data_IF_139444787628
#
_entry.id   IF_139444787628
#
_cell.length_a   1.000
_cell.length_b   1.000
_cell.length_c   1.000
_cell.angle_alpha   90.00
_cell.angle_beta   90.00
_cell.angle_gamma   90.00
#
_symmetry.space_group_name_H-M   'P 1'
#
loop_
_entity.id
_entity.type
_entity.pdbx_description
1 polymer ?
#
# COMPACT_ATOMS: atom_id res chain seq x y z
N UNK A 1 -21.44 4.92 19.76
CA UNK A 1 -21.09 3.40 19.56
C UNK A 1 -21.38 3.26 17.93
N UNK A 2 -20.81 3.39 16.92
CA UNK A 2 -21.01 3.43 15.87
C UNK A 2 -20.52 1.64 15.16
N UNK A 3 -22.15 1.56 14.58
CA UNK A 3 -22.56 0.57 13.93
C UNK A 3 -21.18 0.27 12.61
N UNK A 4 -20.66 -0.85 13.19
CA UNK A 4 -19.21 -1.18 12.38
C UNK A 4 -20.75 -1.64 10.98
N UNK A 5 -20.66 -1.56 9.74
CA UNK A 5 -21.41 -1.89 8.74
C UNK A 5 -21.13 -3.40 8.65
N UNK A 6 -21.70 -4.28 8.89
CA UNK A 6 -21.25 -5.42 9.25
C UNK A 6 -21.55 -5.96 7.55
N UNK A 7 -19.53 -6.34 6.90
CA UNK A 7 -19.91 -6.71 6.09
C UNK A 7 -20.26 -8.58 5.75
N UNK A 8 -21.22 -8.19 5.19
CA UNK A 8 -22.45 -9.37 5.33
C UNK A 8 -22.34 -10.20 3.65
N UNK A 9 -21.64 -10.79 3.74
CA UNK A 9 -21.50 -12.17 2.89
C UNK A 9 -22.77 -12.57 2.70
N UNK A 10 -23.73 -13.09 1.50
CA UNK A 10 -24.48 -13.68 1.58
C UNK A 10 -24.53 -13.90 -0.59
N UNK A 11 -25.37 -14.84 -0.51
CA UNK A 11 -25.44 -15.19 -2.32
C UNK A 11 -26.15 -14.27 -3.51
N UNK A 12 -26.39 -13.16 -2.56
CA UNK A 12 -26.88 -11.63 -3.49
C UNK A 12 -25.60 -11.22 -4.18
N UNK A 13 -24.76 -10.90 -3.07
CA UNK A 13 -23.47 -10.32 -3.02
C UNK A 13 -22.39 -11.14 -3.37
N UNK A 14 -22.80 -12.28 -3.74
CA UNK A 14 -21.29 -13.01 -4.29
C UNK A 14 -21.85 -13.41 -5.70
N UNK A 15 -23.13 -13.57 -5.77
CA UNK A 15 -23.85 -14.05 -6.74
C UNK A 15 -23.16 -15.42 -7.39
N UNK A 16 -23.70 -15.84 -8.54
CA UNK A 16 -23.36 -16.96 -9.39
C UNK A 16 -22.00 -17.98 -9.76
N UNK A 17 -21.63 -16.52 -10.58
CA UNK A 17 -20.79 -17.04 -11.62
C UNK A 17 -19.39 -16.86 -10.57
N UNK A 18 -18.67 -18.26 -11.20
CA UNK A 18 -16.93 -18.39 -10.43
C UNK A 18 -15.84 -17.70 -11.68
N UNK A 19 -14.54 -17.47 -11.19
CA UNK A 19 -13.64 -17.27 -12.40
C UNK A 19 -12.15 -18.16 -11.72
N UNK A 20 -11.57 -18.71 -12.56
CA UNK A 20 -10.43 -18.66 -12.05
C UNK A 20 -9.05 -18.04 -12.19
N UNK A 21 -7.85 -17.46 -11.68
CA UNK A 21 -7.68 -16.96 -11.86
C UNK A 21 -5.62 -17.27 -11.68
N UNK A 22 -5.26 -17.43 -12.57
CA UNK A 22 -3.86 -18.11 -12.70
C UNK A 22 -2.73 -17.19 -12.46
N UNK A 23 -2.34 -17.28 -11.22
CA UNK A 23 -1.21 -15.70 -10.51
C UNK A 23 0.07 -17.19 -10.47
N UNK A 24 1.03 -16.02 -10.45
CA UNK A 24 2.44 -16.17 -10.50
C UNK A 24 3.31 -17.35 -11.55
N UNK A 25 4.58 -17.54 -11.91
CA UNK A 25 4.67 -18.08 -13.05
C UNK A 25 4.75 -19.88 -12.46
N UNK A 26 4.46 -20.38 -11.83
CA UNK A 26 3.94 -21.28 -11.32
C UNK A 26 2.09 -21.77 -11.76
N UNK A 27 1.67 -20.51 -12.20
CA UNK A 27 0.18 -20.38 -12.73
C UNK A 27 -0.43 -20.84 -11.29
N UNK A 28 -0.46 -21.12 -10.64
CA UNK A 28 -1.44 -21.72 -9.55
C UNK A 28 -2.81 -21.02 -9.48
N UNK A 29 -3.63 -21.74 -9.55
CA UNK A 29 -4.83 -21.56 -9.78
C UNK A 29 -5.93 -21.09 -8.61
N UNK A 30 -6.50 -20.23 -8.42
CA UNK A 30 -6.89 -19.29 -7.88
C UNK A 30 -8.73 -18.90 -8.05
N UNK A 31 -9.90 -19.78 -7.59
CA UNK A 31 -10.93 -19.89 -7.66
C UNK A 31 -11.81 -19.28 -7.25
N UNK A 32 -12.38 -18.28 -7.38
CA UNK A 32 -13.66 -17.17 -7.11
C UNK A 32 -14.65 -16.66 -7.47
N UNK A 33 -15.26 -15.88 -6.73
CA UNK A 33 -16.94 -15.56 -6.99
C UNK A 33 -16.61 -14.44 -7.82
N UNK A 34 -16.96 -14.19 -9.21
CA UNK A 34 -16.42 -13.17 -10.43
C UNK A 34 -17.62 -11.80 -9.92
N UNK A 35 -18.25 -11.71 -9.46
CA UNK A 35 -18.84 -10.61 -8.91
C UNK A 35 -18.42 -9.71 -8.03
N UNK A 36 -17.81 -10.18 -6.41
CA UNK A 36 -17.16 -9.91 -5.69
C UNK A 36 -15.97 -9.38 -5.71
N UNK A 37 -15.13 -10.10 -6.78
CA UNK A 37 -14.08 -9.21 -7.24
C UNK A 37 -13.91 -8.14 -7.97
N UNK A 38 -15.26 -8.49 -9.17
CA UNK A 38 -15.36 -7.10 -9.71
C UNK A 38 -16.37 -6.29 -8.85
N UNK A 39 -16.54 -6.18 -7.87
CA UNK A 39 -16.97 -5.51 -7.07
C UNK A 39 -16.54 -4.48 -6.31
N UNK A 40 -15.03 -4.63 -6.41
CA UNK A 40 -14.18 -4.45 -5.44
C UNK A 40 -13.03 -4.09 -6.42
N UNK A 41 -12.62 -4.26 -7.68
CA UNK A 41 -11.68 -3.74 -8.44
C UNK A 41 -12.03 -3.42 -9.66
N UNK A 42 -11.79 -2.67 -10.02
CA UNK A 42 -11.80 -1.76 -11.57
C UNK A 42 -11.49 -2.36 -12.83
N UNK A 43 -9.91 -2.81 -12.15
CA UNK A 43 -9.26 -3.55 -13.12
C UNK A 43 -10.13 -5.11 -13.16
N UNK A 44 -10.21 -5.79 -12.42
CA UNK A 44 -11.08 -6.72 -13.05
C UNK A 44 -12.77 -7.07 -13.26
N UNK A 45 -13.45 -5.67 -13.03
CA UNK A 45 -14.70 -5.14 -13.74
C UNK A 45 -14.02 -5.20 -15.07
N UNK A 46 -13.49 -4.45 -15.34
CA UNK A 46 -12.94 -4.37 -16.89
C UNK A 46 -12.95 -5.56 -17.63
N UNK A 47 -11.94 -6.19 -16.79
CA UNK A 47 -11.58 -7.47 -17.95
C UNK A 47 -12.58 -8.37 -17.67
N UNK A 48 -13.80 -9.02 -17.06
CA UNK A 48 -15.00 -9.78 -16.89
C UNK A 48 -15.73 -9.58 -16.98
N UNK A 49 -16.22 -8.12 -17.60
CA UNK A 49 -17.48 -7.57 -18.40
C UNK A 49 -17.40 -6.67 -19.42
N UNK A 50 -16.22 -6.63 -19.66
CA UNK A 50 -15.84 -5.64 -20.87
C UNK A 50 -15.86 -6.01 -22.08
N UNK A 51 -16.02 -5.41 -23.29
CA UNK A 51 -16.07 -5.67 -23.83
C UNK A 51 -15.04 -6.81 -25.11
N UNK A 52 -13.84 -7.00 -24.84
CA UNK A 52 -12.90 -7.66 -24.92
C UNK A 52 -13.34 -9.34 -24.11
N UNK A 53 -13.71 -9.99 -25.43
CA UNK A 53 -13.89 -11.72 -24.79
C UNK A 53 -12.94 -12.57 -24.26
N UNK A 54 -12.51 -11.87 -22.83
CA UNK A 54 -12.04 -13.19 -22.20
C UNK A 54 -13.35 -13.63 -21.18
N UNK A 55 -14.19 -14.37 -21.85
CA UNK A 55 -16.01 -14.35 -21.91
C UNK A 55 -15.28 -15.83 -21.32
N UNK A 56 -14.16 -16.74 -21.46
CA UNK A 56 -13.80 -18.13 -20.92
C UNK A 56 -12.90 -17.79 -19.96
N UNK A 57 -13.85 -17.53 -18.48
CA UNK A 57 -13.00 -17.70 -16.39
C UNK A 57 -12.04 -17.96 -16.78
N UNK A 58 -10.84 -17.72 -17.30
CA UNK A 58 -9.55 -17.89 -17.06
C UNK A 58 -8.56 -16.64 -17.32
N UNK A 59 -8.04 -16.07 -16.34
CA UNK A 59 -7.27 -15.12 -16.54
C UNK A 59 -5.55 -15.46 -16.26
N UNK A 60 -4.36 -14.90 -16.55
CA UNK A 60 -3.35 -15.12 -16.32
C UNK A 60 -2.85 -13.77 -15.79
N UNK A 61 -2.38 -13.79 -14.88
CA UNK A 61 -1.54 -13.07 -13.77
C UNK A 61 0.10 -13.38 -13.19
N UNK A 62 0.77 -13.55 -14.50
CA UNK A 62 2.00 -14.41 -14.45
C UNK A 62 3.10 -13.82 -13.51
N UNK A 63 3.37 -12.47 -13.36
CA UNK A 63 4.18 -11.66 -12.81
C UNK A 63 3.82 -11.40 -11.06
N UNK A 64 2.64 -11.69 -10.86
CA UNK A 64 2.24 -11.67 -9.55
C UNK A 64 2.44 -12.66 -8.33
N UNK A 65 2.74 -12.10 -7.43
CA UNK A 65 3.13 -12.59 -5.98
C UNK A 65 2.09 -13.72 -5.65
N UNK A 66 2.18 -15.04 -5.50
CA UNK A 66 0.77 -15.50 -5.30
C UNK A 66 0.71 -15.48 -3.72
N UNK A 67 1.30 -15.14 -2.58
CA UNK A 67 1.24 -14.54 -1.44
C UNK A 67 0.12 -13.69 -1.46
N UNK A 68 0.74 -12.64 -1.76
CA UNK A 68 -0.29 -11.01 -2.31
C UNK A 68 -1.65 -11.63 -2.86
N UNK A 69 -1.86 -12.09 -3.93
CA UNK A 69 -2.55 -13.15 -4.00
C UNK A 69 -3.84 -13.43 -3.83
N UNK A 70 -3.01 -14.13 -2.59
CA UNK A 70 -3.89 -15.12 -1.41
C UNK A 70 -4.27 -14.32 -0.06
N UNK A 71 -3.19 -12.84 0.08
CA UNK A 71 -3.82 -11.91 0.88
C UNK A 71 -5.04 -11.32 0.38
N UNK A 72 -5.34 -11.20 -0.74
CA UNK A 72 -6.32 -10.19 -1.53
C UNK A 72 -7.27 -10.89 -0.99
N UNK A 73 -7.47 -12.18 -1.64
CA UNK A 73 -8.73 -13.17 -2.04
C UNK A 73 -9.00 -12.92 -0.22
N UNK A 74 -8.15 -13.16 1.06
CA UNK A 74 -8.94 -13.07 2.27
C UNK A 74 -9.30 -11.86 2.59
N UNK A 75 -8.61 -10.78 1.77
CA UNK A 75 -9.37 -9.20 1.96
C UNK A 75 -10.75 -9.44 1.39
N UNK A 76 -10.87 -9.73 0.77
CA UNK A 76 -12.14 -9.95 -0.30
C UNK A 76 -13.24 -10.32 0.16
N UNK A 77 -13.27 -11.60 0.45
CA UNK A 77 -14.32 -12.46 1.77
C UNK A 77 -13.86 -12.07 3.21
N UNK A 78 -13.35 -11.00 3.57
CA UNK A 78 -13.81 -10.99 5.13
C UNK A 78 -13.56 -8.92 5.15
N UNK A 79 -13.28 -8.30 4.42
CA UNK A 79 -13.17 -7.08 4.40
C UNK A 79 -12.13 -5.97 5.19
N UNK A 80 -11.52 -7.13 5.89
CA UNK A 80 -10.28 -6.69 6.38
C UNK A 80 -8.62 -7.20 5.97
N UNK A 81 -8.11 -6.69 6.53
CA UNK A 81 -6.22 -7.35 5.54
C UNK A 81 -6.34 -8.91 6.88
N UNK A 82 -5.88 -10.15 5.72
CA UNK A 82 -5.50 -11.12 6.54
C UNK A 82 -4.35 -10.93 7.88
N UNK A 83 -4.60 -11.80 8.86
CA UNK A 83 -3.13 -11.97 9.83
C UNK A 83 -2.07 -12.42 8.92
N UNK A 84 -1.61 -11.11 8.97
CA UNK A 84 0.26 -11.34 8.32
C UNK A 84 0.89 -12.50 9.49
N UNK A 85 1.21 -13.95 9.74
CA UNK A 85 1.18 -14.64 10.46
C UNK A 85 2.71 -14.55 11.07
N UNK A 86 3.05 -14.47 12.17
CA UNK A 86 4.44 -14.73 12.22
C UNK A 86 5.52 -15.55 12.20
N UNK A 87 4.86 -16.26 11.45
CA UNK A 87 5.54 -18.04 11.84
C UNK A 87 6.60 -17.80 10.65
N UNK A 88 6.82 -16.68 9.14
CA UNK A 88 7.83 -16.37 8.72
C UNK A 88 9.00 -16.08 9.85
N UNK A 89 10.24 -17.01 9.64
CA UNK A 89 11.53 -15.97 10.47
C UNK A 89 12.13 -14.50 9.86
N UNK A 90 10.91 -14.19 9.68
CA UNK A 90 11.23 -11.95 9.17
C UNK A 90 12.03 -11.64 10.03
N UNK A 91 12.96 -10.70 10.17
CA UNK A 91 13.26 -9.23 11.05
C UNK A 91 11.92 -8.69 10.97
N UNK A 92 12.19 -7.40 11.70
CA UNK A 92 10.85 -6.43 11.66
C UNK A 92 11.19 -5.62 10.33
N UNK A 93 12.20 -5.77 9.89
CA UNK A 93 12.62 -4.41 8.50
C UNK A 93 12.26 -5.65 7.83
N UNK A 94 12.61 -6.71 6.89
CA UNK A 94 12.28 -7.69 6.66
C UNK A 94 10.26 -8.05 6.31
N UNK A 95 9.54 -7.51 7.32
CA UNK A 95 8.65 -7.77 7.18
C UNK A 95 7.55 -7.01 5.79
N UNK A 96 7.64 -5.71 5.66
CA UNK A 96 7.14 -4.41 5.25
C UNK A 96 7.11 -5.60 3.63
N UNK A 97 8.92 -5.32 3.22
CA UNK A 97 9.14 -5.94 1.79
C UNK A 97 8.51 -7.33 1.62
N UNK A 98 8.31 -8.57 2.79
CA UNK A 98 7.85 -9.74 2.40
C UNK A 98 6.36 -9.96 2.28
N UNK A 99 5.37 -8.75 2.89
CA UNK A 99 4.50 -8.92 3.56
C UNK A 99 3.47 -7.72 2.83
N UNK A 100 3.56 -6.43 3.29
CA UNK A 100 3.06 -4.98 3.25
C UNK A 100 3.10 -4.63 1.51
N UNK A 101 4.53 -4.80 1.42
CA UNK A 101 5.13 -3.95 -0.19
C UNK A 101 4.38 -4.90 -1.33
N UNK A 102 4.28 -5.79 -1.13
CA UNK A 102 4.02 -7.02 -2.23
C UNK A 102 2.44 -6.84 -2.24
N UNK A 103 1.77 -6.87 -1.14
CA UNK A 103 -0.05 -6.20 -1.09
C UNK A 103 -0.42 -5.29 -1.57
N UNK A 104 0.68 -3.89 -1.46
CA UNK A 104 0.04 -2.99 -1.89
C UNK A 104 0.38 -2.52 -3.34
N UNK A 105 1.29 -2.65 -4.21
CA UNK A 105 1.94 -2.99 -5.33
C UNK A 105 0.81 -4.04 -5.99
N UNK A 106 0.14 -4.96 -5.82
CA UNK A 106 -0.81 -5.87 -5.92
C UNK A 106 -2.26 -5.06 -5.94
N UNK A 107 -2.78 -4.18 -5.03
CA UNK A 107 -3.82 -3.56 -4.69
C UNK A 107 -3.86 -2.00 -5.48
N UNK A 108 -2.43 -1.57 -6.50
CA UNK A 108 -2.63 -0.95 -7.20
C UNK A 108 -2.72 -0.70 -8.48
N UNK A 109 -2.19 -2.27 -8.53
CA UNK A 109 -2.14 -2.85 -10.28
C UNK A 109 -3.60 -2.96 -10.29
N UNK A 110 -4.35 -3.99 -9.47
CA UNK A 110 -5.46 -4.35 -9.95
C UNK A 110 -6.25 -2.94 -9.52
N UNK A 111 -6.23 -2.00 -9.32
CA UNK A 111 -7.09 -0.54 -8.92
C UNK A 111 -8.21 -1.15 -8.09
N UNK A 112 -7.50 -1.73 -6.46
CA UNK A 112 -8.69 -1.87 -4.94
C UNK A 112 -7.77 -0.74 -4.39
N UNK A 113 -8.42 0.42 -4.84
CA UNK A 113 -8.19 2.03 -3.85
C UNK A 113 -8.84 1.28 -2.19
N UNK A 114 -9.94 0.97 -1.88
CA UNK A 114 -9.69 0.35 -0.39
C UNK A 114 -8.74 -0.36 0.35
N UNK A 115 -8.46 -1.53 -0.67
CA UNK A 115 -7.37 -2.51 0.06
C UNK A 115 -5.92 -1.48 0.03
N UNK A 116 -5.28 -0.71 -1.27
CA UNK A 116 -4.37 0.13 -1.06
C UNK A 116 -4.29 1.24 0.31
N UNK A 117 -5.41 2.07 0.22
CA UNK A 117 -5.34 2.48 1.63
C UNK A 117 -5.08 1.92 3.47
N UNK A 118 -6.12 0.43 3.24
CA UNK A 118 -5.79 -0.28 4.46
C UNK A 118 -4.03 -0.84 4.38
N UNK A 119 -3.78 -1.11 3.29
CA UNK A 119 -2.37 -1.65 3.65
C UNK A 119 -1.28 -0.43 3.71
N UNK A 120 -1.95 0.58 3.30
CA UNK A 120 -0.77 2.21 3.50
C UNK A 120 -1.10 2.26 5.27
N UNK A 121 -2.42 2.13 5.74
CA UNK A 121 -2.62 2.35 7.29
C UNK A 121 -1.66 0.91 7.99
N UNK A 122 -1.74 0.25 7.99
CA UNK A 122 -0.93 -0.94 8.21
C UNK A 122 1.03 -0.85 8.07
N UNK A 123 1.14 -0.24 6.87
CA UNK A 123 2.37 -0.03 6.81
C UNK A 123 2.82 1.19 7.73
N UNK A 124 2.50 2.30 7.86
CA UNK A 124 2.29 3.14 8.68
C UNK A 124 2.07 2.50 10.11
N UNK A 125 1.37 2.20 10.69
CA UNK A 125 1.59 1.27 11.62
C UNK A 125 2.35 0.35 12.19
N UNK A 126 2.70 -0.60 11.96
CA UNK A 126 4.11 -1.36 11.52
C UNK A 126 4.66 -0.50 12.19
N UNK A 127 5.45 0.18 10.98
CA UNK A 127 6.77 1.54 11.30
C UNK A 127 6.69 2.15 12.26
N UNK A 128 5.50 2.38 12.88
CA UNK A 128 5.57 3.25 14.00
C UNK A 128 5.65 2.80 15.60
N UNK A 129 4.98 1.26 14.85
CA UNK A 129 5.29 0.58 16.40
C UNK A 129 6.66 -0.16 16.45
N UNK A 130 7.38 -0.33 15.68
CA UNK A 130 8.51 -1.09 15.27
C UNK A 130 9.42 -0.09 15.13
N UNK A 131 9.62 0.75 15.30
CA UNK A 131 10.51 2.17 14.76
C UNK A 131 11.12 1.39 13.40
N UNK A 132 10.88 1.31 12.17
CA UNK A 132 10.70 1.18 11.31
C UNK A 132 10.85 1.58 10.33
N UNK A 133 11.47 2.59 9.55
CA UNK A 133 11.35 3.14 8.38
C UNK A 133 12.13 2.73 6.60
N UNK A 134 11.37 2.84 5.39
CA UNK A 134 11.98 2.49 4.20
C UNK A 134 13.45 2.80 4.34
N UNK A 135 14.15 1.83 3.93
CA UNK A 135 15.56 1.61 4.09
C UNK A 135 16.06 2.03 2.39
N UNK A 136 16.91 2.00 1.71
CA UNK A 136 17.43 1.91 0.39
C UNK A 136 16.99 0.37 -0.39
N UNK A 137 17.18 -0.62 0.37
CA UNK A 137 16.34 -1.69 -0.67
C UNK A 137 15.03 -1.87 -1.15
N UNK A 138 13.95 -1.35 0.65
CA UNK A 138 12.85 -1.31 -0.11
C UNK A 138 12.32 0.28 -0.58
N UNK A 139 13.23 1.58 -0.53
CA UNK A 139 12.88 1.80 -1.45
C UNK A 139 12.78 1.58 -3.21
N UNK A 140 14.20 1.39 -3.07
CA UNK A 140 14.10 0.23 -4.20
C UNK A 140 13.20 -0.43 -4.82
N UNK A 141 12.25 -1.44 -4.12
CA UNK A 141 11.67 -1.86 -4.36
C UNK A 141 10.53 -1.48 -4.41
N UNK A 142 10.15 0.00 -4.18
CA UNK A 142 8.98 0.25 -4.11
C UNK A 142 8.80 1.04 -5.46
N UNK A 143 9.96 1.81 -5.69
CA UNK A 143 10.23 2.69 -7.31
C UNK A 143 10.06 1.70 -8.16
N UNK A 144 10.25 0.47 -8.19
CA UNK A 144 10.51 -0.94 -9.08
C UNK A 144 9.04 -1.22 -9.80
N UNK A 145 8.03 -1.17 -8.62
CA UNK A 145 6.56 -1.75 -8.57
C UNK A 145 5.58 -0.85 -8.71
N UNK A 146 5.76 0.53 -8.06
CA UNK A 146 4.72 1.45 -8.37
C UNK A 146 4.87 2.79 -9.25
N UNK A 147 3.58 3.30 -9.54
CA UNK A 147 3.47 4.13 -10.60
C UNK A 147 4.00 5.86 -9.89
N UNK A 148 4.43 6.74 -10.75
CA UNK A 148 5.41 7.99 -9.92
C UNK A 148 4.10 8.89 -9.34
N UNK A 149 3.17 9.06 -9.29
CA UNK A 149 1.57 9.10 -8.66
C UNK A 149 1.83 8.70 -7.28
N UNK A 150 2.36 7.13 -7.05
CA UNK A 150 1.82 6.64 -5.96
C UNK A 150 2.07 7.03 -4.45
N UNK A 151 1.03 7.01 -3.60
CA UNK A 151 1.22 7.15 -1.79
C UNK A 151 2.35 6.69 -1.69
N UNK A 152 2.87 5.29 -1.96
CA UNK A 152 3.79 4.68 -1.53
C UNK A 152 5.15 5.24 -1.66
N UNK A 153 5.44 5.66 -3.05
CA UNK A 153 6.34 6.80 -2.80
C UNK A 153 6.51 7.72 -2.48
N UNK A 154 5.35 8.91 -1.98
CA UNK A 154 4.95 9.81 -1.06
C UNK A 154 5.69 9.56 0.39
N UNK A 155 5.12 8.38 0.69
CA UNK A 155 5.54 8.43 1.99
C UNK A 155 7.18 7.55 2.19
N UNK A 156 7.78 6.92 1.29
CA UNK A 156 8.36 6.56 1.20
C UNK A 156 9.75 7.82 1.67
N UNK A 157 9.63 8.63 0.52
CA UNK A 157 10.89 10.51 0.51
C UNK A 157 10.23 10.84 1.61
N UNK A 158 9.14 10.68 1.95
CA UNK A 158 8.51 11.48 3.47
C UNK A 158 9.11 11.36 4.95
N UNK A 159 9.43 10.39 5.26
CA UNK A 159 10.05 9.21 6.19
C UNK A 159 11.74 9.42 5.76
N UNK A 160 12.23 9.53 4.62
CA UNK A 160 13.34 9.33 4.23
C UNK A 160 14.07 10.90 4.34
N UNK A 161 12.98 12.18 4.45
CA UNK A 161 13.27 13.30 4.94
C UNK A 161 12.96 13.42 6.38
N UNK A 162 12.23 12.74 7.07
CA UNK A 162 12.38 12.62 8.64
C UNK A 162 13.32 12.29 8.83
N UNK A 163 14.15 10.99 8.57
CA UNK A 163 15.20 10.52 8.70
C UNK A 163 16.29 10.71 8.94
N UNK A 164 16.75 12.11 7.49
CA UNK A 164 17.70 12.86 6.93
C UNK A 164 17.73 14.24 7.92
N UNK A 165 16.48 14.67 8.33
CA UNK A 165 16.30 15.61 9.59
C UNK A 165 17.12 15.68 11.02
N UNK A 166 16.24 14.09 11.22
CA UNK A 166 16.54 13.37 12.52
C UNK A 166 18.52 12.79 12.94
N UNK A 167 19.04 12.56 11.52
CA UNK A 167 20.19 12.12 11.47
C UNK A 167 21.21 13.53 11.65
N UNK A 168 20.93 14.34 10.90
CA UNK A 168 20.93 15.48 10.82
C UNK A 168 21.38 16.38 12.52
N UNK A 169 20.23 15.79 13.38
CA UNK A 169 20.18 16.51 14.78
C UNK A 169 21.27 15.97 15.63
N UNK A 170 21.76 14.79 15.06
CA UNK A 170 22.43 13.88 15.77
C UNK A 170 24.09 13.35 15.53
N UNK A 171 24.76 14.45 14.45
CA UNK A 171 25.31 14.09 13.76
C UNK A 171 26.08 12.67 12.95
N UNK A 172 24.71 12.37 12.45
CA UNK A 172 24.83 10.86 11.57
C UNK A 172 24.79 11.33 9.99
N UNK A 173 25.95 10.83 9.56
CA UNK A 173 26.13 11.08 8.46
C UNK A 173 26.03 10.04 7.21
N UNK A 174 25.34 8.63 7.72
CA UNK A 174 25.06 7.88 6.29
C UNK A 174 23.71 8.20 6.19
N UNK A 175 22.87 8.75 6.76
CA UNK A 175 21.80 9.40 5.88
C UNK A 175 22.28 9.56 4.43
N UNK A 176 23.06 10.82 4.45
CA UNK A 176 23.55 11.76 3.10
C UNK A 176 24.12 10.59 2.23
N UNK A 177 24.98 9.62 2.46
CA UNK A 177 25.26 8.38 1.35
C UNK A 177 24.30 8.05 0.94
N UNK A 178 23.54 7.23 2.01
CA UNK A 178 22.27 6.46 2.05
C UNK A 178 21.16 7.39 0.68
N UNK A 179 20.59 8.45 0.50
CA UNK A 179 20.49 9.20 -0.06
C UNK A 179 20.88 9.16 -1.25
N UNK A 180 22.01 9.89 -1.43
CA UNK A 180 22.58 10.16 -2.64
C UNK A 180 23.12 8.89 -3.04
N UNK A 181 22.90 7.42 -2.69
CA UNK A 181 22.83 6.73 -3.15
C UNK A 181 21.40 6.15 -4.27
N UNK A 182 20.63 6.35 -3.31
CA UNK A 182 19.22 6.04 -4.16
C UNK A 182 18.87 6.75 -4.97
N UNK A 183 19.52 8.89 -5.13
CA UNK A 183 19.15 9.95 -6.31
C UNK A 183 20.43 9.13 -7.67
N UNK A 184 21.18 8.44 -7.53
CA UNK A 184 21.98 7.99 -8.22
C UNK A 184 21.65 6.37 -8.94
N UNK A 185 20.77 5.87 -8.34
CA UNK A 185 20.27 4.37 -8.96
C UNK A 185 18.91 4.67 -9.57
N UNK A 186 17.80 5.63 -8.58
CA UNK A 186 16.52 6.11 -8.84
C UNK A 186 16.50 7.03 -9.92
N UNK A 187 15.76 7.13 -11.59
CA UNK A 187 15.97 8.50 -11.98
C UNK A 187 14.62 9.38 -11.49
N UNK A 188 13.78 8.83 -10.92
CA UNK A 188 12.52 9.25 -10.86
C UNK A 188 12.83 10.03 -9.27
N UNK A 189 13.71 9.13 -8.43
CA UNK A 189 13.61 9.53 -6.79
C UNK A 189 14.23 10.76 -6.27
N UNK A 190 15.33 11.86 -7.08
CA UNK A 190 15.86 12.89 -6.75
C UNK A 190 14.63 14.18 -7.01
N UNK A 191 14.13 13.60 -7.81
CA UNK A 191 12.85 14.47 -8.28
C UNK A 191 11.45 14.66 -7.21
N UNK A 192 11.34 13.42 -7.05
CA UNK A 192 10.27 12.95 -6.62
C UNK A 192 10.66 14.32 -4.64
N UNK A 193 11.94 14.00 -4.05
CA UNK A 193 12.77 14.06 -3.11
C UNK A 193 12.45 15.75 -2.94
N UNK A 194 13.04 16.44 -4.05
CA UNK A 194 13.12 17.87 -4.15
C UNK A 194 11.63 18.04 -3.93
N UNK A 195 10.85 17.48 -4.98
CA UNK A 195 9.30 18.22 -5.16
C UNK A 195 8.84 18.00 -4.00
N UNK A 196 8.67 16.97 -3.48
CA UNK A 196 7.79 16.79 -1.56
C UNK A 196 9.04 17.40 -0.75
N UNK A 197 10.24 17.88 -0.45
CA UNK A 197 11.05 18.41 0.31
C UNK A 197 10.33 19.83 0.24
N UNK A 198 10.26 20.39 -1.03
CA UNK A 198 10.27 22.05 -1.48
C UNK A 198 8.53 21.93 -0.63
N UNK A 199 7.41 21.25 -1.27
CA UNK A 199 6.60 21.27 -0.99
C UNK A 199 5.86 21.31 0.43
N UNK A 200 6.56 20.41 1.47
CA UNK A 200 6.53 20.18 2.47
C UNK A 200 7.00 20.85 3.27
N UNK A 201 8.19 21.76 3.12
CA UNK A 201 9.48 21.90 4.06
C UNK A 201 9.21 22.52 5.28
N UNK A 202 7.71 23.20 5.49
CA UNK A 202 7.11 23.98 7.02
C UNK A 202 7.13 22.43 7.66
N UNK A 203 6.81 21.20 7.59
CA UNK A 203 6.47 19.80 8.46
C UNK A 203 8.30 19.51 8.82
N UNK A 204 9.08 20.13 8.02
CA UNK A 204 10.37 19.55 8.16
C UNK A 204 11.84 20.63 9.20
N UNK A 205 11.15 21.33 9.99
CA UNK A 205 11.79 22.57 10.60
C UNK A 205 11.97 22.03 11.62
N UNK A 206 13.27 22.63 12.57
CA UNK A 206 14.03 21.96 13.77
C UNK A 206 12.58 21.96 14.54
N UNK A 207 12.54 21.25 15.51
CA UNK A 207 11.54 21.00 16.35
C UNK A 207 9.77 20.53 16.42
N UNK A 208 9.87 20.72 15.00
CA UNK A 208 8.32 20.00 14.25
C UNK A 208 8.75 19.37 13.11
N UNK A 209 9.23 18.03 13.36
CA UNK A 209 9.23 17.26 12.03
C UNK A 209 8.63 16.11 12.54
N UNK A 210 7.96 16.58 11.06
CA UNK A 210 6.43 15.34 10.87
C UNK A 210 6.67 14.05 10.74
N UNK A 211 6.76 13.26 11.43
CA UNK A 211 6.68 12.00 11.13
C UNK A 211 5.41 11.35 10.02
N UNK A 212 5.73 10.60 8.90
CA UNK A 212 4.88 10.70 8.31
C UNK A 212 3.59 9.29 8.55
N UNK A 213 4.46 8.26 9.61
CA UNK A 213 3.40 7.34 10.09
C UNK A 213 2.22 7.55 10.92
N UNK A 214 2.85 8.51 11.60
CA UNK A 214 1.29 9.54 11.97
C UNK A 214 0.52 9.92 11.58
N UNK A 215 -0.87 9.65 11.92
CA UNK A 215 -1.92 10.03 11.36
C UNK A 215 -2.72 10.89 11.86
N UNK A 216 -2.28 12.15 12.00
CA UNK A 216 -2.79 13.66 12.87
C UNK A 216 -2.37 14.52 12.34
N UNK A 217 -2.48 15.86 12.02
CA UNK A 217 -2.21 16.79 11.79
C UNK A 217 -1.28 17.64 12.07
N UNK A 218 -1.19 17.46 13.66
CA UNK A 218 0.24 18.15 14.28
C UNK A 218 1.00 17.54 14.28
N UNK A 219 1.68 16.46 14.14
CA UNK A 219 2.47 15.37 14.58
C UNK A 219 3.35 14.34 13.10
N UNK A 220 1.83 14.33 12.04
CA UNK A 220 1.85 13.54 11.25
C UNK A 220 1.66 14.62 9.96
N UNK A 221 0.75 14.17 8.43
CA UNK A 221 0.53 14.97 7.02
C UNK A 221 -1.46 15.09 7.31
N UNK A 222 -2.09 14.10 8.04
CA UNK A 222 -3.54 14.04 8.38
C UNK A 222 -3.59 12.39 8.11
N UNK A 223 -4.87 12.43 8.37
CA UNK A 223 -5.37 11.09 8.28
C UNK A 223 -5.60 10.40 7.23
N UNK A 224 -5.80 10.94 6.30
CA UNK A 224 -6.40 10.31 5.15
C UNK A 224 -5.32 10.81 3.99
N UNK A 225 -3.72 11.35 4.64
CA UNK A 225 -2.93 11.85 3.10
C UNK A 225 -2.50 11.31 2.33
N UNK A 226 -2.16 9.72 2.99
CA UNK A 226 -1.71 8.37 1.72
C UNK A 226 -2.73 7.80 1.25
N UNK A 227 -3.98 8.43 1.30
CA UNK A 227 -5.23 7.43 1.07
C UNK A 227 -5.33 7.84 -0.42
N UNK A 228 -5.81 7.06 -1.64
CA UNK A 228 -6.43 7.61 -2.70
C UNK A 228 -8.04 7.83 -3.02
N UNK A 229 -8.85 8.12 -1.77
CA UNK A 229 -10.05 8.08 -2.23
C UNK A 229 -10.16 9.48 -2.52
N UNK A 230 -11.20 10.37 -3.16
CA UNK A 230 -11.81 11.35 -3.56
C UNK A 230 -12.33 12.56 -2.28
N UNK A 231 -11.91 13.45 -2.59
CA UNK A 231 -12.86 14.38 -1.43
C UNK A 231 -14.40 14.38 -0.71
N UNK A 232 -14.32 14.02 0.25
CA UNK A 232 -16.30 13.52 0.13
C UNK A 232 -16.57 11.65 0.34
N UNK A 233 -15.56 11.23 0.00
CA UNK A 233 -15.80 9.74 0.00
C UNK A 233 -15.62 9.04 1.83
N UNK A 234 -16.02 8.50 1.98
CA UNK A 234 -16.20 8.05 3.48
C UNK A 234 -15.03 6.45 3.16
N UNK A 235 -14.07 7.20 3.64
CA UNK A 235 -13.01 6.40 4.33
C UNK A 235 -12.97 5.28 5.56
N UNK A 236 -12.29 4.37 5.46
CA UNK A 236 -12.51 3.05 6.56
C UNK A 236 -12.58 2.92 7.49
N UNK A 237 -11.25 4.32 7.64
CA UNK A 237 -10.99 4.78 9.36
C UNK A 237 -11.90 6.12 9.21
N UNK A 238 -13.27 5.63 10.00
CA UNK A 238 -14.45 6.26 10.72
C UNK A 238 -13.91 7.68 11.12
N UNK A 239 -14.72 8.61 10.95
CA UNK A 239 -14.81 9.76 11.64
C UNK A 239 -15.05 9.25 13.34
N UNK A 240 -13.87 9.01 14.24
CA UNK A 240 -13.97 9.74 15.74
C UNK A 240 -14.65 10.81 15.26
N UNK A 241 -15.70 11.40 15.24
CA UNK A 241 -16.50 12.37 15.84
C UNK A 241 -15.58 12.90 17.12
N UNK A 242 -15.50 13.76 17.07
CA UNK A 242 -14.43 14.54 18.47
C UNK A 242 -15.65 14.99 19.22
#
# INVERSE_FOLDING_TARGET
MASLKAFALNAEVLGTEIVTIHVGPKRKPFTLHKKLICDRSEFFAKAFNGQFQEAEVVMYLVEEDTVAFDSFISYLYQDRLPQFSSTTKCTANEFPEQKLYPLFFLAEKVCCNELANKVMDAIQDFGLLNEVIPGNESTTMIYENTHEESKLRSYCILMGLYNWIKSMENDDKDCVESTAHLARALPDFAGDFIELQFKYRDRFQKGNVADAQVRNDEEGFGRCFFHTHAKGEVCHLESVDS
#
